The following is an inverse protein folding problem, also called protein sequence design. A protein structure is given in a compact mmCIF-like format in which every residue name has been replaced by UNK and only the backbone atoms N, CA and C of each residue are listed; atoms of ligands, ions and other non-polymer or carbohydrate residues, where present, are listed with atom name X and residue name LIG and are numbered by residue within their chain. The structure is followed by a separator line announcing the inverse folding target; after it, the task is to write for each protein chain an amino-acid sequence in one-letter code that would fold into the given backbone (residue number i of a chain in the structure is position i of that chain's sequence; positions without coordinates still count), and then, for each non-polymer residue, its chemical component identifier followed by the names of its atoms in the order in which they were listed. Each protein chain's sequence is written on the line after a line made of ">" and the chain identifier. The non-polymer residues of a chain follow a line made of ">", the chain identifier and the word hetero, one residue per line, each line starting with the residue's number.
data_IF_588170064597
#
_entry.id   IF_588170064597
#
_cell.length_a   1.000
_cell.length_b   1.000
_cell.length_c   1.000
_cell.angle_alpha   90.00
_cell.angle_beta   90.00
_cell.angle_gamma   90.00
#
_symmetry.space_group_name_H-M   'P 1'
#
loop_
_entity.id
_entity.type
_entity.pdbx_description
1 polymer ?
#
# COMPACT_ATOMS: atom_id res chain seq x y z
N UNK A 1 -30.36 -64.91 -74.08
CA UNK A 1 -28.82 -65.42 -73.27
C UNK A 1 -29.00 -64.45 -72.85
N UNK A 2 -28.37 -64.80 -71.45
CA UNK A 2 -28.09 -64.22 -70.29
C UNK A 2 -26.84 -62.87 -69.77
N UNK A 3 -27.54 -61.80 -70.06
CA UNK A 3 -26.84 -60.77 -69.51
C UNK A 3 -26.15 -61.14 -68.01
N UNK A 4 -25.08 -60.88 -68.24
CA UNK A 4 -24.05 -61.00 -66.95
C UNK A 4 -23.33 -59.42 -66.57
N UNK A 5 -24.24 -58.53 -65.77
CA UNK A 5 -23.72 -57.22 -65.29
C UNK A 5 -22.76 -57.57 -64.04
N UNK A 6 -21.77 -57.53 -64.55
CA UNK A 6 -20.34 -57.18 -62.98
C UNK A 6 -20.36 -55.78 -62.78
N UNK A 7 -21.16 -55.83 -61.30
CA UNK A 7 -21.09 -54.56 -60.29
C UNK A 7 -19.60 -54.29 -60.03
N UNK A 8 -19.54 -53.27 -59.54
CA UNK A 8 -18.21 -52.72 -59.24
C UNK A 8 -18.38 -52.69 -57.93
N UNK A 9 -17.29 -52.66 -56.56
CA UNK A 9 -17.97 -52.30 -55.28
C UNK A 9 -16.96 -51.07 -55.12
N UNK A 10 -17.93 -50.16 -54.89
CA UNK A 10 -17.30 -48.58 -54.59
C UNK A 10 -17.49 -48.98 -52.72
N UNK A 11 -15.97 -48.64 -52.07
CA UNK A 11 -15.59 -48.64 -50.57
C UNK A 11 -15.84 -47.57 -50.66
N UNK A 12 -16.86 -47.27 -49.93
CA UNK A 12 -17.53 -45.91 -49.37
C UNK A 12 -16.30 -45.77 -47.78
N UNK A 13 -15.28 -44.72 -48.23
CA UNK A 13 -14.65 -44.58 -46.88
C UNK A 13 -15.60 -43.36 -46.49
N UNK A 14 -15.96 -43.49 -45.06
CA UNK A 14 -16.71 -42.49 -44.26
C UNK A 14 -15.45 -41.66 -43.72
N UNK A 15 -15.41 -40.91 -44.29
CA UNK A 15 -14.93 -39.35 -43.09
C UNK A 15 -15.43 -39.36 -41.59
N UNK A 16 -15.14 -39.83 -40.21
CA UNK A 16 -15.52 -39.01 -38.62
C UNK A 16 -15.01 -37.97 -38.49
N UNK A 17 -15.47 -36.56 -39.23
CA UNK A 17 -14.94 -35.09 -38.95
C UNK A 17 -15.18 -35.11 -37.26
N UNK A 18 -14.47 -35.27 -36.61
CA UNK A 18 -13.88 -35.28 -34.83
C UNK A 18 -14.32 -33.67 -34.57
N UNK A 19 -15.03 -33.16 -34.68
CA UNK A 19 -15.09 -31.31 -33.97
C UNK A 19 -15.06 -31.86 -32.98
N UNK A 20 -13.35 -31.32 -32.48
CA UNK A 20 -12.92 -31.47 -30.84
C UNK A 20 -13.19 -29.74 -30.54
N UNK A 21 -14.23 -29.33 -30.19
CA UNK A 21 -14.96 -27.96 -29.64
C UNK A 21 -13.90 -27.66 -28.42
N UNK A 22 -12.50 -26.96 -28.63
CA UNK A 22 -11.30 -26.70 -27.39
C UNK A 22 -12.62 -25.73 -26.70
N UNK A 23 -13.00 -26.13 -25.71
CA UNK A 23 -13.53 -24.54 -24.91
C UNK A 23 -12.82 -24.02 -24.02
N UNK A 24 -12.34 -23.09 -24.44
CA UNK A 24 -10.70 -22.76 -23.85
C UNK A 24 -11.68 -21.99 -22.78
N UNK A 25 -11.65 -22.68 -21.25
CA UNK A 25 -11.58 -21.90 -19.73
C UNK A 25 -11.07 -20.48 -19.96
N UNK A 26 -11.69 -19.35 -19.78
CA UNK A 26 -10.84 -18.25 -19.12
C UNK A 26 -9.58 -18.98 -18.00
N UNK A 27 -8.63 -17.92 -17.77
CA UNK A 27 -7.38 -18.49 -17.29
C UNK A 27 -7.85 -18.17 -15.82
N UNK A 28 -8.20 -18.94 -15.06
CA UNK A 28 -8.74 -19.05 -13.66
C UNK A 28 -7.38 -18.10 -13.12
N UNK A 29 -7.82 -16.89 -12.84
CA UNK A 29 -6.72 -16.15 -12.57
C UNK A 29 -6.58 -16.66 -10.63
N UNK A 30 -5.51 -16.83 -10.66
CA UNK A 30 -4.98 -17.77 -9.04
C UNK A 30 -6.27 -16.56 -8.26
N UNK A 31 -6.43 -17.91 -7.42
CA UNK A 31 -7.21 -16.66 -6.28
C UNK A 31 -6.16 -16.24 -5.26
N UNK A 32 -6.02 -15.36 -5.23
CA UNK A 32 -5.54 -14.62 -4.10
C UNK A 32 -5.03 -14.75 -2.47
N UNK A 33 -3.88 -14.91 -1.74
CA UNK A 33 -3.96 -15.72 -0.75
C UNK A 33 -4.67 -14.81 0.54
N UNK A 34 -6.38 -14.75 0.25
CA UNK A 34 -7.33 -14.04 0.85
C UNK A 34 -7.46 -14.58 2.50
N UNK A 35 -6.99 -13.35 3.65
CA UNK A 35 -6.86 -14.13 4.84
C UNK A 35 -5.34 -13.90 5.61
N UNK A 36 -4.41 -13.94 4.39
CA UNK A 36 -3.31 -13.81 5.21
C UNK A 36 -3.13 -12.45 5.53
N UNK A 37 -2.55 -12.44 7.14
CA UNK A 37 -2.38 -10.83 7.06
C UNK A 37 -1.51 -11.30 8.72
N UNK A 38 -0.25 -10.39 8.59
CA UNK A 38 0.68 -9.92 10.25
C UNK A 38 0.11 -8.84 10.70
N UNK A 39 0.20 -8.99 11.54
CA UNK A 39 -0.12 -7.83 12.86
C UNK A 39 1.39 -8.06 13.62
N UNK A 40 2.41 -6.85 13.91
CA UNK A 40 3.60 -7.33 14.73
C UNK A 40 3.21 -6.01 15.81
N UNK A 41 3.50 -6.06 16.93
CA UNK A 41 3.47 -5.29 18.20
C UNK A 41 5.16 -5.02 18.44
N UNK A 42 5.10 -4.01 17.90
CA UNK A 42 7.20 -3.79 17.86
C UNK A 42 7.54 -3.39 19.08
N UNK A 43 8.46 -3.41 19.46
CA UNK A 43 8.76 -3.58 21.11
C UNK A 43 7.87 -4.20 21.95
N UNK A 44 7.09 -5.43 21.67
CA UNK A 44 6.72 -6.50 22.91
C UNK A 44 7.22 -7.48 22.71
N UNK A 45 7.18 -8.36 24.06
CA UNK A 45 8.45 -9.69 24.16
C UNK A 45 7.01 -10.79 24.02
N UNK A 46 5.72 -10.38 23.71
CA UNK A 46 5.14 -11.85 23.66
C UNK A 46 3.76 -11.54 23.07
N UNK A 47 3.05 -12.54 22.23
CA UNK A 47 1.50 -12.21 21.66
C UNK A 47 0.73 -11.62 22.53
N UNK A 48 -0.09 -11.02 21.74
CA UNK A 48 -1.16 -10.50 22.39
C UNK A 48 -2.67 -10.53 21.21
N UNK A 49 -3.76 -10.68 21.95
CA UNK A 49 -5.00 -10.29 20.57
C UNK A 49 -5.97 -9.47 21.53
N UNK A 50 -6.80 -8.25 20.27
CA UNK A 50 -7.26 -7.19 20.67
C UNK A 50 -8.14 -7.78 20.93
N UNK A 51 -8.67 -6.02 21.06
CA UNK A 51 -10.92 -6.54 21.31
C UNK A 51 -11.53 -6.46 20.41
N UNK A 52 -10.70 -6.96 19.03
CA UNK A 52 -11.17 -7.16 17.92
C UNK A 52 -11.03 -8.41 17.47
N UNK A 53 -10.74 -9.37 18.32
CA UNK A 53 -9.81 -10.79 18.15
C UNK A 53 -8.66 -10.77 17.13
N UNK A 54 -7.58 -10.22 16.58
CA UNK A 54 -7.01 -9.95 15.86
C UNK A 54 -5.38 -10.43 16.78
N UNK A 55 -5.14 -11.04 16.31
CA UNK A 55 -3.99 -11.49 16.73
C UNK A 55 -3.16 -10.85 16.11
N UNK A 56 -2.01 -10.53 17.02
CA UNK A 56 -0.54 -9.75 17.67
C UNK A 56 0.65 -10.16 18.00
N UNK A 57 1.34 -10.37 16.57
CA UNK A 57 2.66 -11.68 17.02
C UNK A 57 3.57 -10.01 17.91
N UNK A 58 4.38 -10.75 19.21
CA UNK A 58 5.45 -10.32 19.36
C UNK A 58 6.36 -10.01 18.77
N UNK A 59 7.02 -8.96 18.60
CA UNK A 59 8.30 -7.86 18.04
C UNK A 59 9.25 -9.04 17.57
N UNK A 60 9.28 -9.21 16.41
CA UNK A 60 10.45 -10.12 15.54
C UNK A 60 10.39 -9.84 13.93
N UNK A 61 11.47 -10.82 13.26
CA UNK A 61 12.00 -10.08 11.95
C UNK A 61 12.62 -9.39 12.01
N UNK A 62 12.96 -8.04 12.80
CA UNK A 62 13.80 -7.41 12.81
C UNK A 62 15.57 -7.24 13.00
N UNK A 63 16.04 -6.62 11.97
CA UNK A 63 17.96 -6.68 12.40
C UNK A 63 18.61 -5.95 13.81
N UNK A 64 18.13 -5.19 14.60
CA UNK A 64 18.80 -4.65 15.47
C UNK A 64 17.53 -3.66 16.32
N UNK A 65 18.35 -2.81 16.85
CA UNK A 65 17.60 -1.46 17.51
C UNK A 65 17.18 -2.42 19.38
N UNK A 66 16.49 -1.42 19.71
CA UNK A 66 15.89 -1.12 21.37
C UNK A 66 14.50 -1.56 21.12
N UNK A 67 13.94 -1.77 22.91
CA UNK A 67 12.87 -1.59 22.92
C UNK A 67 12.23 -0.63 23.70
N UNK A 68 10.96 0.15 23.63
CA UNK A 68 11.02 1.12 24.56
C UNK A 68 9.30 0.93 24.56
N UNK A 69 8.83 1.73 25.63
CA UNK A 69 7.64 2.33 26.30
C UNK A 69 6.99 3.80 25.82
N UNK A 70 5.78 4.07 25.41
CA UNK A 70 5.98 5.39 25.57
C UNK A 70 5.37 6.08 26.62
N UNK A 71 5.72 7.62 27.07
CA UNK A 71 5.40 8.29 28.04
C UNK A 71 4.71 7.91 28.70
N UNK A 72 2.94 8.17 27.74
CA UNK A 72 1.93 8.26 28.43
C UNK A 72 0.72 6.84 27.78
N UNK A 73 1.08 5.21 28.48
CA UNK A 73 0.97 4.53 27.44
C UNK A 73 -0.76 3.98 28.02
N UNK A 74 -1.19 4.91 28.82
CA UNK A 74 -2.81 5.28 29.03
C UNK A 74 -3.93 5.68 28.03
N UNK A 75 -3.09 6.66 27.01
CA UNK A 75 -3.57 7.67 26.52
C UNK A 75 -3.95 6.51 25.15
N UNK A 76 -2.94 5.51 24.54
CA UNK A 76 -3.26 4.80 23.99
C UNK A 76 -4.16 3.55 23.81
N UNK A 77 -5.05 3.72 23.29
CA UNK A 77 -6.48 2.62 23.61
C UNK A 77 -5.57 0.95 22.97
N UNK A 78 -4.90 1.02 22.37
CA UNK A 78 -4.03 -0.25 21.48
C UNK A 78 -2.51 -0.64 22.43
N UNK A 79 -2.62 -2.24 22.23
CA UNK A 79 -1.64 -2.90 23.03
C UNK A 79 -0.62 -2.66 22.11
N UNK A 80 -0.85 -2.53 20.38
CA UNK A 80 0.36 -2.26 19.71
C UNK A 80 0.68 -0.91 19.20
N UNK A 81 0.49 0.09 20.16
CA UNK A 81 0.55 1.67 20.29
C UNK A 81 1.32 1.76 21.51
N UNK A 82 1.46 0.93 22.10
CA UNK A 82 1.87 1.35 23.93
C UNK A 82 3.16 0.82 23.85
N UNK A 83 3.85 0.51 23.25
CA UNK A 83 5.48 -0.28 22.82
C UNK A 83 5.91 0.38 21.70
N UNK A 84 7.49 0.15 21.40
CA UNK A 84 8.07 0.62 19.88
C UNK A 84 9.06 0.40 20.15
N UNK A 85 9.81 -0.42 19.31
CA UNK A 85 11.13 -0.23 18.48
C UNK A 85 11.72 1.15 18.28
N UNK A 86 12.59 1.26 18.64
CA UNK A 86 13.58 2.06 18.10
C UNK A 86 15.15 1.86 17.27
N UNK A 87 15.52 2.47 16.78
CA UNK A 87 16.75 2.41 16.01
C UNK A 87 17.92 3.16 16.32
N UNK A 88 18.64 2.87 17.69
CA UNK A 88 19.96 3.81 17.89
C UNK A 88 20.78 3.57 16.95
N UNK A 89 22.09 4.75 16.49
CA UNK A 89 22.87 4.69 15.57
C UNK A 89 23.66 3.60 16.23
N UNK A 90 23.87 2.83 17.27
CA UNK A 90 24.87 2.12 17.86
C UNK A 90 24.10 1.00 17.46
N UNK A 91 23.28 0.41 16.65
CA UNK A 91 22.31 -0.25 15.47
C UNK A 91 22.88 -0.55 14.20
N UNK A 92 23.80 0.75 13.33
CA UNK A 92 23.63 1.27 12.19
C UNK A 92 22.19 2.55 11.88
N UNK A 93 23.19 2.78 10.87
CA UNK A 93 21.62 4.30 10.36
C UNK A 93 20.44 3.02 9.16
N UNK A 94 20.95 2.24 9.29
CA UNK A 94 19.49 1.49 8.36
C UNK A 94 19.30 0.11 9.61
N UNK A 95 18.56 -0.32 9.85
CA UNK A 95 17.75 -0.99 10.11
C UNK A 95 16.25 -2.17 9.43
N UNK A 96 15.92 -2.89 9.27
CA UNK A 96 14.73 -3.49 8.34
C UNK A 96 13.96 -4.64 9.22
N UNK A 97 12.78 -4.58 9.42
CA UNK A 97 12.00 -6.06 9.53
C UNK A 97 11.67 -6.49 7.53
N UNK A 98 12.25 -7.87 7.91
CA UNK A 98 11.82 -8.85 6.75
C UNK A 98 11.27 -9.92 7.06
N UNK A 99 9.63 -9.67 6.54
CA UNK A 99 8.59 -10.57 6.77
C UNK A 99 8.67 -11.27 6.41
N UNK A 100 8.50 -12.81 6.29
CA UNK A 100 9.11 -14.09 5.69
C UNK A 100 7.51 -14.74 5.33
N UNK A 101 8.05 -15.75 4.49
CA UNK A 101 6.51 -16.73 3.83
C UNK A 101 5.43 -15.47 3.11
N UNK A 102 5.52 -14.69 2.04
CA UNK A 102 4.73 -14.13 1.40
C UNK A 102 4.52 -14.47 0.07
N UNK A 103 3.50 -15.04 -0.23
CA UNK A 103 3.27 -15.38 -1.66
C UNK A 103 3.58 -14.52 -2.60
N UNK A 104 3.98 -14.40 -3.88
CA UNK A 104 3.73 -13.19 -5.01
C UNK A 104 2.18 -12.39 -5.21
N UNK A 105 1.92 -11.50 -4.33
CA UNK A 105 0.88 -10.79 -4.71
C UNK A 105 0.91 -9.21 -4.49
N UNK A 106 -0.26 -8.62 -4.09
CA UNK A 106 -0.28 -6.76 -3.07
C UNK A 106 -0.27 -7.12 -2.54
N UNK A 107 0.41 -5.96 -1.68
CA UNK A 107 -0.08 -6.17 -0.25
C UNK A 107 -0.21 -4.78 0.47
N UNK A 108 -1.46 -4.49 1.19
CA UNK A 108 -1.48 -3.38 2.07
C UNK A 108 -0.17 -3.37 3.54
N UNK A 109 0.41 -2.38 3.66
CA UNK A 109 1.36 -2.22 4.56
C UNK A 109 0.94 -0.81 5.18
N UNK A 110 1.17 -1.65 6.49
CA UNK A 110 0.44 -0.43 7.25
C UNK A 110 1.57 -0.32 8.41
N UNK A 111 1.69 0.80 9.10
CA UNK A 111 2.26 1.33 10.03
C UNK A 111 1.88 2.55 11.21
N UNK A 112 2.11 2.11 12.18
CA UNK A 112 1.75 2.67 13.05
C UNK A 112 2.91 3.53 14.01
N UNK A 113 3.39 4.74 13.62
CA UNK A 113 4.37 5.71 14.35
C UNK A 113 4.08 6.51 15.35
N UNK A 114 4.52 6.50 16.84
CA UNK A 114 4.27 7.29 17.70
C UNK A 114 5.57 7.73 18.62
N UNK A 115 5.72 9.13 18.87
CA UNK A 115 7.23 9.06 19.51
C UNK A 115 6.80 8.90 20.95
N UNK A 116 5.83 9.97 21.75
CA UNK A 116 5.53 10.40 22.87
C UNK A 116 6.25 10.22 23.84
N UNK A 117 7.34 11.03 23.50
CA UNK A 117 8.53 11.33 24.36
C UNK A 117 9.23 9.89 25.13
N UNK A 118 9.31 8.85 24.35
CA UNK A 118 9.74 7.47 25.46
C UNK A 118 10.90 7.61 25.93
N UNK A 119 11.87 8.59 25.76
CA UNK A 119 13.20 8.34 25.82
C UNK A 119 13.30 9.66 26.78
N UNK A 120 12.18 11.01 27.16
CA UNK A 120 12.69 11.91 27.93
C UNK A 120 12.95 13.00 27.07
N UNK A 121 13.77 13.22 25.93
CA UNK A 121 14.33 13.96 24.98
C UNK A 121 13.39 15.30 24.69
N UNK A 122 12.36 15.38 24.62
CA UNK A 122 11.37 16.01 24.18
C UNK A 122 12.15 16.28 22.43
N UNK A 123 12.55 15.68 21.71
CA UNK A 123 12.59 16.31 20.52
C UNK A 123 12.70 14.28 19.56
N UNK A 124 11.36 14.44 19.01
CA UNK A 124 11.08 13.41 17.80
C UNK A 124 11.59 13.32 17.39
N UNK A 125 12.25 12.15 16.62
CA UNK A 125 13.09 12.17 15.40
C UNK A 125 12.98 12.14 13.76
N UNK A 126 13.69 12.26 12.96
CA UNK A 126 13.97 12.46 11.75
C UNK A 126 14.25 11.17 10.79
N UNK A 127 13.25 10.49 10.31
CA UNK A 127 13.95 9.27 10.00
C UNK A 127 12.85 9.00 8.04
N UNK A 128 13.35 8.22 7.82
CA UNK A 128 12.64 7.37 6.53
C UNK A 128 12.45 6.23 6.38
N UNK A 129 11.49 5.80 5.90
CA UNK A 129 10.81 4.48 5.68
C UNK A 129 10.69 4.27 4.19
N UNK A 130 11.41 2.77 4.10
CA UNK A 130 11.55 2.43 2.46
C UNK A 130 10.69 0.90 2.76
N UNK A 131 10.19 0.58 1.82
CA UNK A 131 9.47 -0.93 1.38
C UNK A 131 10.20 -1.52 -0.09
N UNK A 132 11.53 -2.38 0.14
CA UNK A 132 12.08 -2.51 -0.67
C UNK A 132 13.17 -1.82 -0.79
N UNK A 133 13.38 -1.20 -2.21
CA UNK A 133 13.82 0.02 -2.92
C UNK A 133 13.90 1.37 -2.77
N UNK A 134 12.40 1.44 -2.10
CA UNK A 134 12.09 2.43 -2.66
C UNK A 134 11.23 3.49 -1.24
N UNK A 135 12.05 4.64 -1.07
CA UNK A 135 11.09 5.62 0.11
C UNK A 135 9.83 5.61 0.18
N UNK A 136 8.99 5.42 0.89
CA UNK A 136 7.48 5.73 0.87
C UNK A 136 7.15 6.48 2.28
N UNK A 137 7.55 6.73 3.13
CA UNK A 137 7.32 7.35 4.73
C UNK A 137 8.37 8.53 4.60
N UNK A 138 8.61 9.90 4.86
CA UNK A 138 9.42 10.82 5.97
C UNK A 138 9.08 11.73 7.15
N UNK A 139 9.56 11.34 8.18
CA UNK A 139 9.28 11.72 9.41
C UNK A 139 10.10 12.71 9.64
N UNK A 140 10.15 14.19 9.65
CA UNK A 140 10.80 15.31 9.89
C UNK A 140 10.01 15.88 11.24
N UNK A 141 11.21 16.11 11.95
CA UNK A 141 11.26 16.78 13.00
C UNK A 141 11.84 18.29 13.07
N UNK A 142 10.90 18.84 13.99
CA UNK A 142 9.73 18.77 14.95
C UNK A 142 8.48 18.22 14.00
N UNK A 143 7.85 17.75 14.77
CA UNK A 143 6.57 17.15 14.93
C UNK A 143 5.63 17.56 15.29
N UNK A 144 4.43 17.79 13.99
CA UNK A 144 3.30 18.30 14.62
C UNK A 144 2.44 17.81 16.25
N UNK A 145 2.50 18.49 17.38
CA UNK A 145 2.13 17.80 18.72
C UNK A 145 1.13 16.16 18.16
N UNK A 146 -0.31 16.69 17.62
CA UNK A 146 -0.79 15.52 17.51
C UNK A 146 0.04 14.35 17.11
N UNK A 147 0.58 14.37 16.03
CA UNK A 147 1.65 13.34 15.93
C UNK A 147 2.49 12.96 16.80
N UNK A 148 3.17 13.94 17.64
CA UNK A 148 4.34 13.60 18.39
C UNK A 148 3.38 12.84 20.09
N UNK A 149 2.56 13.07 19.78
CA UNK A 149 1.68 12.60 21.13
C UNK A 149 0.77 11.62 21.22
N UNK A 150 -0.09 11.63 19.71
CA UNK A 150 -1.18 10.65 19.65
C UNK A 150 -0.94 10.01 18.72
N UNK A 151 0.13 9.89 17.87
CA UNK A 151 0.80 9.37 16.62
C UNK A 151 -0.16 9.05 15.29
N UNK A 152 0.85 8.45 14.17
CA UNK A 152 0.10 8.67 13.21
C UNK A 152 0.26 6.49 12.45
N UNK A 153 -0.72 6.73 11.67
CA UNK A 153 -0.90 5.62 10.89
C UNK A 153 -0.50 5.79 9.43
N UNK A 154 0.12 5.23 8.78
CA UNK A 154 0.56 5.11 7.42
C UNK A 154 0.47 4.28 6.59
N UNK A 155 -0.18 4.09 5.66
CA UNK A 155 -0.35 3.04 5.16
C UNK A 155 -0.43 3.01 3.18
N UNK A 156 0.28 1.93 2.75
CA UNK A 156 0.49 2.42 1.31
C UNK A 156 -0.02 0.36 0.85
N UNK A 157 -0.16 0.39 -0.68
CA UNK A 157 -0.01 -0.90 -1.49
C UNK A 157 1.18 -1.09 -2.10
N UNK A 158 1.74 -2.03 -2.24
CA UNK A 158 3.15 -2.44 -2.40
C UNK A 158 2.99 -3.86 -3.04
N UNK A 159 3.71 -4.39 -4.39
CA UNK A 159 3.54 -5.38 -5.48
C UNK A 159 4.93 -6.29 -4.33
N UNK A 160 4.78 -7.42 -4.61
CA UNK A 160 5.58 -8.25 -3.97
C UNK A 160 5.99 -9.77 -4.81
N UNK A 161 7.17 -9.98 -5.35
CA UNK A 161 6.96 -10.53 -6.58
C UNK A 161 7.69 -11.80 -6.51
N UNK A 162 8.96 -11.42 -6.30
CA UNK A 162 10.28 -12.48 -6.30
C UNK A 162 10.53 -12.39 -5.23
N UNK A 163 10.97 -12.37 -3.71
CA UNK A 163 11.95 -12.16 -2.32
C UNK A 163 11.08 -13.32 -1.76
N UNK A 164 9.73 -13.33 -1.88
CA UNK A 164 8.55 -13.89 -1.12
C UNK A 164 8.95 -13.53 0.59
N UNK A 165 9.09 -12.09 0.46
CA UNK A 165 9.44 -11.33 2.09
C UNK A 165 8.81 -10.05 1.52
N UNK A 166 9.11 -9.15 2.96
CA UNK A 166 8.41 -7.91 2.77
C UNK A 166 9.63 -7.34 3.80
N UNK A 167 10.30 -6.40 2.87
CA UNK A 167 11.50 -5.59 3.60
C UNK A 167 11.22 -4.09 3.68
N UNK A 168 11.02 -3.97 5.31
CA UNK A 168 10.61 -2.83 5.73
C UNK A 168 11.88 -2.02 6.10
N UNK A 169 12.35 -1.43 5.64
CA UNK A 169 13.69 -0.32 6.20
C UNK A 169 13.50 0.77 6.43
N UNK A 170 14.24 1.55 7.62
CA UNK A 170 14.29 2.96 8.34
C UNK A 170 15.40 2.47 8.30
N UNK A 171 15.54 4.34 8.01
CA UNK A 171 16.95 5.51 7.74
C UNK A 171 16.72 6.14 8.51
N UNK A 172 17.53 6.27 9.06
CA UNK A 172 17.80 7.69 10.53
C UNK A 172 18.76 8.75 9.63
N UNK A 173 18.21 9.95 10.17
CA UNK A 173 18.79 11.20 9.71
C UNK A 173 19.71 11.69 10.93
N UNK A 174 20.87 11.91 10.39
CA UNK A 174 21.88 11.93 11.42
C UNK A 174 22.17 10.96 12.41
N UNK A 175 21.98 11.56 13.69
CA UNK A 175 21.89 10.70 15.14
C UNK A 175 19.88 10.22 15.45
N UNK A 176 19.55 10.81 14.77
CA UNK A 176 17.87 10.63 15.44
C UNK A 176 17.45 8.87 15.05
N UNK A 177 17.55 8.63 16.10
CA UNK A 177 17.12 6.92 16.34
C UNK A 177 15.46 6.91 15.17
N UNK A 178 15.61 6.31 14.40
CA UNK A 178 14.26 5.61 13.39
C UNK A 178 12.96 4.77 14.93
N UNK A 179 11.74 5.51 14.73
CA UNK A 179 10.69 4.22 15.69
C UNK A 179 9.70 3.70 14.83
N UNK A 180 9.21 2.51 15.24
CA UNK A 180 7.62 2.24 14.80
C UNK A 180 6.90 1.08 16.13
N UNK A 181 6.25 1.10 16.19
CA UNK A 181 5.25 0.77 17.37
C UNK A 181 4.41 -0.61 16.57
N UNK A 182 3.88 -0.11 15.47
CA UNK A 182 3.47 -1.64 14.73
C UNK A 182 3.61 -1.49 13.02
N UNK A 183 3.97 -2.41 12.92
CA UNK A 183 3.83 -2.76 11.40
C UNK A 183 2.81 -4.00 11.59
N UNK A 184 2.18 -4.06 9.97
CA UNK A 184 1.10 -4.77 9.67
C UNK A 184 0.89 -4.70 7.96
N UNK A 185 0.57 -6.45 7.49
CA UNK A 185 0.66 -6.70 6.18
C UNK A 185 -0.64 -7.47 5.98
N UNK A 186 -1.14 -7.18 5.18
CA UNK A 186 -2.49 -8.00 4.48
C UNK A 186 -2.35 -8.13 2.92
N UNK A 187 -3.00 -9.21 2.80
CA UNK A 187 -2.72 -9.66 1.46
C UNK A 187 -4.27 -9.08 0.66
N UNK A 188 -3.15 -8.46 -0.37
CA UNK A 188 -4.56 -8.05 -1.62
C UNK A 188 -4.04 -8.01 -2.81
N UNK A 189 -5.95 -8.49 -3.48
CA UNK A 189 -5.56 -8.97 -5.12
C UNK A 189 -4.54 -8.15 -5.45
N UNK A 190 -3.59 -9.02 -6.62
CA UNK A 190 -2.71 -8.16 -7.29
C UNK A 190 -3.27 -7.58 -8.78
N UNK A 191 -4.93 -7.12 -9.16
CA UNK A 191 -4.48 -6.74 -9.96
C UNK A 191 -6.21 -5.39 -9.22
N UNK A 192 -6.29 -5.34 -8.23
CA UNK A 192 -6.69 -4.54 -7.44
C UNK A 192 -6.00 -2.69 -7.87
N UNK A 193 -6.99 -1.64 -8.06
CA UNK A 193 -6.32 -0.18 -8.23
C UNK A 193 -5.71 -0.34 -9.87
N UNK A 194 -6.17 -0.87 -10.49
CA UNK A 194 -5.70 -1.09 -11.93
C UNK A 194 -4.65 -1.27 -11.94
N UNK A 195 -3.34 -2.16 -11.34
CA UNK A 195 -2.15 -2.86 -11.10
C UNK A 195 -1.71 -2.49 -12.58
N UNK A 196 -2.85 -3.42 -13.67
CA UNK A 196 -2.04 -3.41 -15.14
C UNK A 196 -2.11 -2.21 -15.88
N UNK A 197 -2.75 -1.32 -15.64
CA UNK A 197 -2.70 -0.02 -15.92
C UNK A 197 -1.78 1.02 -15.46
N UNK A 198 -1.59 0.57 -14.01
CA UNK A 198 -0.64 1.85 -13.70
C UNK A 198 0.67 0.71 -13.51
N UNK A 199 0.68 -0.35 -14.09
CA UNK A 199 2.13 -1.30 -13.75
C UNK A 199 2.97 -1.10 -14.78
N UNK A 200 2.99 0.03 -15.67
CA UNK A 200 4.16 0.26 -16.57
C UNK A 200 5.33 0.59 -15.79
N UNK A 201 5.13 0.99 -14.86
CA UNK A 201 6.65 1.47 -13.88
C UNK A 201 6.50 1.03 -12.25
N UNK A 202 5.83 -0.36 -12.21
CA UNK A 202 5.96 -0.69 -10.59
C UNK A 202 5.54 0.21 -9.36
N UNK A 203 4.48 1.25 -9.61
CA UNK A 203 4.29 2.20 -8.72
C UNK A 203 3.68 1.24 -7.29
N UNK A 204 4.35 1.98 -6.14
CA UNK A 204 3.89 1.71 -4.89
C UNK A 204 2.68 3.31 -4.59
N UNK A 205 1.12 2.23 -4.47
CA UNK A 205 0.35 3.19 -3.74
C UNK A 205 0.69 4.06 -2.50
N UNK A 206 1.04 5.19 -2.19
CA UNK A 206 1.18 5.67 -0.64
C UNK A 206 -0.24 6.48 -0.40
N UNK A 207 -0.64 5.60 0.78
CA UNK A 207 -2.22 6.40 0.73
C UNK A 207 -2.14 7.88 1.37
N UNK A 208 -2.62 9.15 0.41
CA UNK A 208 -3.14 10.50 1.06
C UNK A 208 -3.93 10.71 1.79
N UNK A 209 -5.28 9.99 1.78
CA UNK A 209 -6.78 10.27 1.89
C UNK A 209 -7.18 8.78 1.62
N UNK A 210 -7.83 8.14 2.40
CA UNK A 210 -8.87 7.27 2.68
C UNK A 210 -10.32 7.32 3.51
N UNK A 211 -11.41 7.94 2.97
CA UNK A 211 -12.48 8.75 3.51
C UNK A 211 -13.97 8.09 3.41
N UNK A 212 -14.64 7.83 4.39
CA UNK A 212 -15.87 7.45 4.77
C UNK A 212 -16.79 8.48 4.18
N UNK A 213 -17.57 8.87 3.52
CA UNK A 213 -18.03 10.15 3.80
C UNK A 213 -19.55 10.04 4.50
N UNK A 214 -19.57 10.49 5.60
CA UNK A 214 -20.80 11.04 6.09
C UNK A 214 -20.76 10.09 7.22
N UNK A 215 -19.58 9.23 7.69
CA UNK A 215 -19.67 8.23 8.54
C UNK A 215 -18.38 8.69 9.39
N UNK A 216 -18.13 8.01 10.91
CA UNK A 216 -17.11 8.00 11.37
C UNK A 216 -16.05 7.16 11.08
N UNK A 217 -14.59 7.34 11.61
CA UNK A 217 -13.68 6.19 11.11
C UNK A 217 -13.81 5.22 11.47
N UNK A 218 -13.38 3.77 10.51
CA UNK A 218 -13.61 2.42 10.98
C UNK A 218 -12.74 1.56 10.31
N UNK A 219 -12.93 0.49 10.36
CA UNK A 219 -11.82 -0.72 9.93
C UNK A 219 -10.69 -0.95 10.84
N UNK A 220 -9.83 -2.05 10.36
CA UNK A 220 -9.05 -2.14 11.49
C UNK A 220 -8.22 -0.77 12.38
N UNK A 221 -8.70 -1.88 13.65
CA UNK A 221 -7.79 -0.80 14.94
C UNK A 221 -9.10 0.14 15.39
N UNK A 222 -10.14 0.68 14.62
CA UNK A 222 -11.11 1.65 14.70
C UNK A 222 -12.34 1.16 15.28
N UNK A 223 -12.87 -0.46 14.85
CA UNK A 223 -14.01 -0.62 14.64
C UNK A 223 -14.03 -2.45 14.43
N UNK A 224 -15.70 -2.93 14.59
CA UNK A 224 -15.58 -4.59 14.28
C UNK A 224 -15.61 -4.80 12.90
N UNK A 225 -15.42 -3.75 12.10
CA UNK A 225 -16.20 -3.73 10.34
C UNK A 225 -15.15 -3.85 9.67
N UNK A 226 -14.95 -5.10 9.06
CA UNK A 226 -14.29 -5.90 8.31
C UNK A 226 -13.98 -4.99 6.43
N UNK A 227 -12.94 -5.20 6.38
CA UNK A 227 -12.27 -4.96 5.17
C UNK A 227 -11.49 -6.06 4.59
N UNK A 228 -11.43 -6.73 3.68
CA UNK A 228 -10.94 -7.90 3.11
C UNK A 228 -9.13 -7.51 2.89
N UNK A 229 -9.37 -6.71 2.55
CA UNK A 229 -7.39 -5.65 2.32
C UNK A 229 -6.97 -4.92 3.57
N UNK A 230 -7.54 -4.95 4.84
CA UNK A 230 -7.09 -4.55 6.10
C UNK A 230 -7.16 -3.31 5.85
N UNK A 231 -7.60 -2.14 5.07
CA UNK A 231 -8.24 -0.82 4.94
C UNK A 231 -8.77 -0.04 6.08
N UNK A 232 -8.18 0.81 6.24
CA UNK A 232 -8.97 1.54 7.82
C UNK A 232 -9.63 3.22 6.69
N UNK A 233 -10.76 3.51 7.30
CA UNK A 233 -11.27 4.25 6.35
C UNK A 233 -11.77 5.53 7.32
N UNK A 234 -11.15 6.90 7.36
CA UNK A 234 -11.01 7.85 8.06
C UNK A 234 -12.82 8.56 7.84
N UNK A 235 -12.97 9.49 8.76
CA UNK A 235 -14.09 10.76 8.43
C UNK A 235 -13.66 11.52 7.42
N UNK A 236 -14.73 11.65 6.45
CA UNK A 236 -14.23 13.03 5.99
C UNK A 236 -14.45 14.21 6.32
N UNK A 237 -14.94 14.53 7.38
CA UNK A 237 -15.79 15.70 7.93
C UNK A 237 -14.56 16.44 8.40
N UNK A 238 -12.92 16.45 8.01
CA UNK A 238 -11.75 17.08 8.82
C UNK A 238 -11.28 17.80 7.48
N UNK A 239 -12.07 17.03 5.81
CA UNK A 239 -11.14 17.61 5.02
C UNK A 239 -12.35 18.10 4.11
N UNK A 240 -13.66 18.31 4.71
CA UNK A 240 -14.43 18.63 3.48
C UNK A 240 -14.04 20.18 3.65
N UNK A 241 -14.03 20.68 3.16
CA UNK A 241 -13.74 22.97 2.40
C UNK A 241 -14.84 23.21 1.69
N UNK A 242 -15.11 24.63 1.69
CA UNK A 242 -16.26 25.27 1.45
C UNK A 242 -17.52 25.50 2.15
N UNK A 243 -18.27 26.16 1.60
CA UNK A 243 -19.67 27.07 2.87
C UNK A 243 -20.65 26.13 2.86
N UNK A 244 -21.25 25.33 2.09
CA UNK A 244 -22.43 24.87 2.36
C UNK A 244 -22.67 23.69 3.00
N UNK A 245 -23.51 23.89 3.30
CA UNK A 245 -23.91 22.73 4.85
C UNK A 245 -23.90 21.19 4.15
N UNK A 246 -23.51 20.49 4.73
CA UNK A 246 -23.01 19.37 4.57
C UNK A 246 -24.03 17.96 5.36
N UNK A 247 -24.95 17.18 5.25
CA UNK A 247 -25.97 16.25 6.17
C UNK A 247 -25.04 14.87 5.45
N UNK A 248 -25.25 14.60 6.67
CA UNK A 248 -24.83 12.79 6.38
C UNK A 248 -25.98 11.59 6.17
N UNK A 249 -25.95 11.02 5.26
CA UNK A 249 -27.01 9.86 4.76
C UNK A 249 -26.75 8.67 5.04
N UNK A 250 -27.60 7.78 5.38
CA UNK A 250 -27.16 6.49 5.59
C UNK A 250 -28.19 5.89 5.51
N UNK A 251 -28.34 4.44 5.00
CA UNK A 251 -28.88 3.29 4.85
C UNK A 251 -28.85 1.97 5.46
N UNK A 252 -29.67 1.14 5.60
CA UNK A 252 -29.50 -0.16 5.92
C UNK A 252 -29.88 -1.20 4.73
N UNK A 253 -29.99 -1.04 3.76
CA UNK A 253 -30.48 -1.10 2.69
C UNK A 253 -28.74 -2.04 2.11
N UNK A 254 -29.01 -3.37 1.70
CA UNK A 254 -28.18 -4.02 0.88
C UNK A 254 -27.73 -2.94 -0.46
N UNK A 255 -26.31 -3.23 0.00
CA UNK A 255 -25.71 -2.61 -1.77
C UNK A 255 -25.19 -3.38 -2.27
N UNK A 256 -25.49 -4.01 -3.84
CA UNK A 256 -24.92 -4.82 -4.95
C UNK A 256 -23.89 -4.02 -5.36
N UNK A 257 -23.22 -4.71 -5.80
CA UNK A 257 -21.76 -4.58 -6.09
C UNK A 257 -20.49 -4.21 -5.67
N UNK A 258 -20.79 -4.74 -4.19
CA UNK A 258 -19.54 -4.43 -3.29
C UNK A 258 -18.71 -6.02 -2.78
N UNK A 259 -17.85 -5.88 -2.30
CA UNK A 259 -17.07 -7.23 -1.97
C UNK A 259 -16.73 -7.85 -3.50
N UNK A 260 -16.54 -7.13 -4.52
CA UNK A 260 -15.89 -7.74 -5.89
C UNK A 260 -14.97 -7.52 -6.29
N UNK A 261 -14.31 -8.20 -6.77
CA UNK A 261 -12.89 -8.40 -7.53
C UNK A 261 -12.70 -7.09 -8.30
N UNK A 262 -11.33 -6.93 -8.65
CA UNK A 262 -10.19 -6.54 -7.90
C UNK A 262 -10.40 -6.64 -6.45
N UNK A 263 -11.31 -4.98 -6.27
CA UNK A 263 -10.70 -3.90 -5.22
C UNK A 263 -11.21 -4.62 -4.02
N UNK A 264 -12.29 -5.71 -3.76
CA UNK A 264 -13.05 -5.71 -3.03
C UNK A 264 -13.36 -4.98 -1.92
N UNK A 265 -14.40 -3.08 -2.58
CA UNK A 265 -14.47 -2.38 -1.38
C UNK A 265 -15.73 -2.83 -0.37
N UNK A 266 -15.52 -2.45 0.47
CA UNK A 266 -16.99 -3.09 1.45
C UNK A 266 -18.08 -2.27 1.57
N UNK A 267 -18.72 -3.18 1.42
CA UNK A 267 -20.35 -2.24 1.76
C UNK A 267 -20.60 -1.26 2.38
N UNK A 268 -19.97 -1.17 3.82
CA UNK A 268 -20.26 -0.62 4.51
C UNK A 268 -19.69 1.01 4.04
N UNK A 269 -18.53 1.03 3.58
CA UNK A 269 -18.12 2.29 2.82
C UNK A 269 -20.07 2.79 1.89
N UNK A 270 -20.53 2.15 1.62
CA UNK A 270 -21.55 2.62 0.04
C UNK A 270 -22.79 2.82 1.08
N UNK A 271 -22.54 2.30 2.24
CA UNK A 271 -24.18 2.54 3.34
C UNK A 271 -24.00 4.06 3.81
N UNK A 272 -23.13 4.40 3.48
CA UNK A 272 -23.26 6.19 4.19
C UNK A 272 -22.77 7.10 3.31
N UNK A 273 -23.48 8.02 3.13
CA UNK A 273 -22.69 9.16 2.01
C UNK A 273 -22.69 10.61 2.57
N UNK A 274 -21.82 11.73 2.13
CA UNK A 274 -22.44 13.02 2.42
C UNK A 274 -22.68 13.89 1.47
N UNK A 275 -23.83 14.40 1.61
CA UNK A 275 -25.09 15.47 0.61
C UNK A 275 -24.58 16.55 0.84
N UNK A 276 -25.23 17.60 -0.01
CA UNK A 276 -25.19 19.67 0.07
C UNK A 276 -26.52 19.11 0.42
N UNK A 277 -26.78 20.50 1.63
CA UNK A 277 -28.08 20.37 2.02
C UNK A 277 -29.10 21.19 0.86
N UNK A 278 -28.68 22.04 0.57
CA UNK A 278 -29.64 22.94 -0.50
C UNK A 278 -29.58 22.19 -2.30
N UNK A 279 -30.71 22.91 -3.35
CA UNK A 279 -30.60 22.60 -4.13
C UNK A 279 -29.85 23.33 -4.76
N UNK A 280 -28.37 22.38 -6.04
CA UNK A 280 -27.31 23.33 -6.73
C UNK A 280 -26.38 23.07 -5.76
N UNK A 281 -26.61 22.47 -4.39
CA UNK A 281 -25.22 22.50 -3.38
C UNK A 281 -24.29 21.90 -3.68
N UNK A 282 -23.00 22.26 -3.27
CA UNK A 282 -21.27 22.06 -3.65
C UNK A 282 -21.13 20.83 -2.32
N UNK A 283 -20.64 19.54 -3.10
CA UNK A 283 -19.69 19.09 -1.79
C UNK A 283 -18.08 19.45 -2.59
N UNK A 284 -17.14 19.22 -1.36
CA UNK A 284 -15.35 20.34 -1.57
C UNK A 284 -14.72 19.79 -0.67
N UNK A 285 -13.56 19.51 -1.03
CA UNK A 285 -12.50 18.81 -0.01
C UNK A 285 -11.29 18.91 -0.73
N UNK A 286 -10.57 19.09 0.60
CA UNK A 286 -9.21 19.83 0.39
C UNK A 286 -8.15 18.35 0.81
N UNK A 287 -7.48 17.94 0.13
CA UNK A 287 -6.51 16.75 0.58
C UNK A 287 -5.10 17.11 0.52
N UNK A 288 -4.16 17.35 1.53
CA UNK A 288 -2.45 17.86 1.78
C UNK A 288 -2.04 16.52 1.14
N UNK A 289 -1.03 17.11 -0.02
CA UNK A 289 -0.55 16.10 -0.60
C UNK A 289 1.25 16.62 -1.17
N UNK A 290 1.91 15.93 -1.81
CA UNK A 290 3.14 16.80 -2.20
C UNK A 290 3.06 17.16 -3.54
N UNK A 291 3.73 18.06 -3.76
CA UNK A 291 4.03 18.20 -4.66
C UNK A 291 5.14 17.45 -5.98
N UNK A 292 4.74 17.19 -7.11
CA UNK A 292 5.45 16.83 -8.56
C UNK A 292 5.30 15.87 -8.16
N UNK A 293 4.53 14.62 -8.17
CA UNK A 293 4.21 13.56 -7.87
C UNK A 293 2.31 13.48 -8.72
N UNK A 294 2.34 12.40 -8.77
CA UNK A 294 1.01 11.51 -9.73
C UNK A 294 0.12 11.33 -8.52
N UNK A 295 -1.04 11.42 -8.47
CA UNK A 295 -2.27 11.10 -7.46
C UNK A 295 -2.92 9.99 -8.39
N UNK A 296 -3.32 9.10 -7.85
CA UNK A 296 -4.94 7.94 -8.10
C UNK A 296 -5.90 8.29 -7.26
N UNK A 297 -6.91 8.87 -7.48
CA UNK A 297 -8.14 9.39 -7.42
C UNK A 297 -8.79 8.52 -7.64
N UNK A 298 -9.59 7.91 -6.27
CA UNK A 298 -10.99 7.01 -6.63
C UNK A 298 -12.28 7.79 -5.83
N UNK A 299 -13.13 7.79 -6.59
CA UNK A 299 -14.51 8.11 -6.03
C UNK A 299 -15.50 7.06 -5.68
N UNK A 300 -16.10 6.70 -4.56
CA UNK A 300 -17.16 5.55 -4.28
C UNK A 300 -18.37 6.48 -4.14
N UNK A 301 -19.49 6.03 -5.03
CA UNK A 301 -20.97 6.65 -5.13
C UNK A 301 -21.87 5.17 -4.95
N UNK A 302 -22.94 5.85 -4.35
CA UNK A 302 -24.38 4.65 -4.19
C UNK A 302 -25.59 5.36 -4.08
N UNK A 303 -26.38 5.53 -5.22
CA UNK A 303 -27.75 5.98 -4.39
C UNK A 303 -28.15 5.52 -3.58
N UNK A 304 -28.45 6.18 -2.21
CA UNK A 304 -28.96 5.42 -1.37
C UNK A 304 -30.23 6.04 -0.49
N UNK A 305 -30.54 7.50 -1.54
CA UNK A 305 -32.03 8.11 -0.85
C UNK A 305 -33.11 7.45 -1.76
N UNK A 306 -33.69 7.49 -1.10
CA UNK A 306 -34.84 6.37 -1.75
C UNK A 306 -35.80 7.45 -2.56
N UNK A 307 -35.92 8.86 -2.34
CA UNK A 307 -36.62 9.13 -3.02
C UNK A 307 -36.15 10.09 -4.91
N UNK A 308 -34.75 9.54 -5.12
CA UNK A 308 -33.91 9.53 -6.62
C UNK A 308 -34.02 7.61 -7.06
N UNK A 309 -35.19 7.60 -8.22
CA UNK A 309 -35.62 6.60 -8.24
C UNK A 309 -35.55 6.34 -9.99
N UNK A 310 -35.06 7.54 -10.33
CA UNK A 310 -34.73 7.37 -11.70
C UNK A 310 -33.22 8.09 -12.22
N UNK A 311 -33.23 7.83 -13.66
CA UNK A 311 -32.11 8.66 -14.30
C UNK A 311 -32.74 9.92 -14.48
N UNK A 312 -32.08 11.20 -13.85
CA UNK A 312 -31.72 12.41 -14.56
C UNK A 312 -32.77 13.03 -13.31
N UNK A 313 -32.76 12.39 -12.25
CA UNK A 313 -33.38 12.36 -10.69
C UNK A 313 -32.20 13.67 -9.83
N UNK A 314 -30.97 12.91 -10.18
CA UNK A 314 -29.72 13.38 -9.36
C UNK A 314 -28.32 13.41 -10.71
N UNK A 315 -28.15 14.81 -10.95
CA UNK A 315 -27.11 14.37 -11.88
C UNK A 315 -26.06 15.65 -11.55
N UNK A 316 -24.81 15.70 -11.36
CA UNK A 316 -23.29 16.04 -10.51
C UNK A 316 -22.30 16.52 -11.35
N UNK A 317 -21.67 17.43 -11.38
CA UNK A 317 -20.52 17.65 -12.21
C UNK A 317 -19.38 17.16 -11.07
N UNK A 318 -18.07 16.38 -11.49
CA UNK A 318 -17.21 16.35 -10.90
C UNK A 318 -15.75 17.13 -11.07
N UNK A 319 -15.35 17.86 -10.15
CA UNK A 319 -14.23 18.32 -10.70
C UNK A 319 -13.06 17.78 -9.98
N UNK A 320 -11.85 17.95 -10.50
CA UNK A 320 -10.26 17.74 -9.46
C UNK A 320 -9.57 18.70 -9.98
N UNK A 321 -9.06 19.59 -8.83
CA UNK A 321 -8.73 20.81 -8.86
C UNK A 321 -8.59 21.86 -10.20
N UNK A 322 -10.17 21.78 -9.97
CA UNK A 322 -10.65 23.21 -10.73
C UNK A 322 -11.13 22.69 -12.76
N UNK A 323 -10.49 21.50 -12.89
CA UNK A 323 -10.76 20.56 -13.96
C UNK A 323 -11.42 20.42 -13.84
N UNK A 324 -12.80 20.29 -14.75
CA UNK A 324 -14.30 19.32 -14.63
C UNK A 324 -14.08 18.42 -15.94
N UNK A 325 -13.73 17.01 -14.49
CA UNK A 325 -13.51 15.83 -15.69
C UNK A 325 -15.02 14.82 -15.89
N UNK A 326 -16.04 14.64 -15.00
CA UNK A 326 -16.75 14.13 -15.74
C UNK A 326 -18.65 14.43 -14.96
N UNK A 327 -19.30 14.13 -16.19
CA UNK A 327 -21.12 14.17 -15.17
C UNK A 327 -21.33 12.69 -14.80
N UNK A 328 -21.80 13.04 -13.63
CA UNK A 328 -22.32 11.62 -13.13
C UNK A 328 -23.84 11.52 -12.65
N UNK A 329 -24.94 10.74 -12.70
CA UNK A 329 -25.81 10.19 -12.57
C UNK A 329 -25.34 8.94 -12.46
N UNK A 330 -25.76 8.65 -10.93
CA UNK A 330 -25.28 7.31 -10.32
C UNK A 330 -26.32 6.22 -10.89
N UNK A 331 -27.95 6.76 -10.95
CA UNK A 331 -28.99 5.86 -11.24
C UNK A 331 -28.65 5.50 -12.55
N UNK A 332 -28.43 6.26 -13.25
CA UNK A 332 -28.20 5.60 -14.81
C UNK A 332 -26.83 5.20 -14.91
N UNK A 333 -25.78 4.84 -13.90
CA UNK A 333 -24.68 4.32 -14.50
C UNK A 333 -24.88 2.57 -13.40
N UNK A 334 -25.69 2.40 -12.52
CA UNK A 334 -25.87 1.57 -11.40
C UNK A 334 -27.21 1.12 -10.95
N UNK A 335 -28.57 2.16 -11.33
CA UNK A 335 -29.88 1.88 -10.24
C UNK A 335 -29.51 2.70 -8.99
N UNK A 336 -29.97 2.34 -8.22
CA UNK A 336 -30.64 2.81 -6.90
C UNK A 336 -29.79 1.54 -5.90
N UNK A 337 -29.21 1.70 -4.47
CA UNK A 337 -28.38 0.93 -3.68
C UNK A 337 -27.12 -0.12 -4.82
N UNK A 338 -27.03 0.80 -5.16
CA UNK A 338 -25.40 -0.39 -5.96
C UNK A 338 -24.40 0.41 -5.99
N UNK A 339 -23.29 0.33 -5.98
CA UNK A 339 -22.10 0.70 -5.98
C UNK A 339 -21.57 0.81 -6.96
N UNK A 340 -21.19 2.61 -7.38
CA UNK A 340 -20.39 2.64 -8.26
C UNK A 340 -18.71 3.37 -8.13
N UNK A 341 -18.22 3.10 -8.75
CA UNK A 341 -16.49 3.73 -8.79
C UNK A 341 -16.06 3.95 -9.98
N UNK A 342 -15.54 5.81 -9.63
CA UNK A 342 -14.81 6.25 -11.16
C UNK A 342 -13.06 6.55 -10.19
N UNK A 343 -12.33 6.97 -11.09
CA UNK A 343 -11.54 7.51 -10.73
C UNK A 343 -10.32 7.90 -12.13
N UNK A 344 -9.29 8.64 -11.56
CA UNK A 344 -8.61 9.50 -12.09
C UNK A 344 -7.38 9.35 -11.89
N UNK A 345 -6.19 9.47 -12.43
CA UNK A 345 -4.99 10.24 -12.43
C UNK A 345 -4.71 11.54 -13.11
N UNK A 346 -4.53 12.32 -11.71
CA UNK A 346 -3.85 13.78 -11.79
C UNK A 346 -2.39 13.52 -11.90
N UNK A 347 -1.81 14.33 -13.03
CA UNK A 347 -0.50 13.71 -13.72
C UNK A 347 0.80 15.12 -12.72
N UNK A 348 1.56 15.13 -12.66
CA UNK A 348 2.87 16.17 -11.91
C UNK A 348 2.13 17.31 -11.25
N UNK A 349 1.28 16.65 -10.48
CA UNK A 349 0.81 17.81 -9.19
C UNK A 349 1.51 18.83 -8.64
N UNK A 350 1.81 20.21 -9.01
CA UNK A 350 2.53 21.39 -8.98
C UNK A 350 2.24 22.10 -7.44
N UNK A 351 1.42 21.65 -6.85
CA UNK A 351 0.31 22.12 -5.70
C UNK A 351 0.83 21.10 -4.51
N UNK A 352 0.95 21.55 -3.58
CA UNK A 352 0.77 20.66 -2.17
C UNK A 352 -0.49 20.38 -1.35
N UNK A 353 -1.92 20.68 -2.16
CA UNK A 353 -3.25 20.67 -1.93
C UNK A 353 -3.86 19.77 -3.61
N UNK A 354 -4.46 18.89 -2.78
CA UNK A 354 -5.63 18.31 -4.07
C UNK A 354 -7.10 18.54 -3.84
N UNK A 355 -8.00 19.25 -4.81
CA UNK A 355 -9.20 19.39 -4.25
C UNK A 355 -10.11 18.40 -5.34
N UNK A 356 -11.02 18.37 -4.63
CA UNK A 356 -12.11 17.71 -5.09
C UNK A 356 -13.41 17.93 -5.14
N UNK A 357 -13.98 18.08 -6.13
CA UNK A 357 -15.34 19.17 -5.79
C UNK A 357 -16.52 18.52 -6.49
N UNK A 358 -18.06 18.11 -5.76
CA UNK A 358 -18.95 18.09 -7.15
C UNK A 358 -20.18 18.99 -7.09
N UNK A 359 -20.38 19.31 -8.56
CA UNK A 359 -21.78 20.47 -8.43
C UNK A 359 -22.56 19.81 -8.41
N UNK A 360 -23.34 20.17 -7.97
CA UNK A 360 -25.29 19.81 -8.44
C UNK A 360 -25.42 20.37 -9.74
N UNK A 361 -25.74 19.78 -10.84
CA UNK A 361 -26.81 20.08 -11.90
C UNK A 361 -28.15 20.13 -11.88
N UNK A 362 -28.38 18.49 -11.34
CA UNK A 362 -30.12 18.85 -10.94
C UNK A 362 -29.57 17.78 -9.48
N UNK A 363 -30.71 17.73 -8.67
CA UNK A 363 -30.61 18.04 -6.95
C UNK A 363 -29.17 18.16 -6.49
N UNK A 364 -28.68 17.56 -5.16
CA UNK A 364 -27.54 17.63 -4.53
C UNK A 364 -26.24 16.91 -4.95
N UNK A 365 -25.40 16.77 -5.18
CA UNK A 365 -24.14 15.83 -5.15
C UNK A 365 -24.65 14.80 -3.83
N UNK A 366 -24.26 13.35 -4.13
CA UNK A 366 -23.75 12.81 -3.48
C UNK A 366 -22.82 11.61 -3.52
N UNK A 367 -21.12 11.87 -2.57
CA UNK A 367 -20.39 10.77 -2.19
C UNK A 367 -20.37 9.83 -0.99
N UNK A 368 -20.36 8.66 -1.40
CA UNK A 368 -19.82 7.04 -0.53
C UNK A 368 -18.45 7.52 0.41
N UNK A 369 -17.67 7.82 -0.66
CA UNK A 369 -15.88 7.72 -0.29
C UNK A 369 -15.11 8.76 -1.45
N UNK A 370 -14.20 8.81 -0.74
CA UNK A 370 -12.48 9.09 -1.75
C UNK A 370 -11.55 8.30 -1.40
N UNK A 371 -10.66 7.92 -2.44
CA UNK A 371 -9.62 7.13 -1.60
C UNK A 371 -8.49 8.45 -2.51
N UNK A 372 -7.08 8.78 -2.53
CA UNK A 372 -6.58 9.47 -3.03
C UNK A 372 -4.27 8.61 -2.91
N UNK A 373 -4.28 8.43 -3.63
CA UNK A 373 -3.14 7.61 -3.10
C UNK A 373 -1.96 8.34 -4.40
N UNK A 374 -0.93 8.59 -3.49
CA UNK A 374 0.70 9.30 -4.47
C UNK A 374 1.05 7.65 -5.10
N UNK A 375 1.30 8.20 -6.85
CA UNK A 375 2.09 6.74 -7.35
C UNK A 375 3.39 7.02 -7.08
N UNK A 376 3.93 6.47 -6.20
CA UNK A 376 5.94 6.30 -6.09
C UNK A 376 6.19 5.23 -7.18
N UNK A 377 7.09 5.97 -8.10
CA UNK A 377 7.90 4.93 -8.88
C UNK A 377 8.93 4.16 -8.21
N UNK A 378 8.91 2.63 -8.12
CA UNK A 378 10.03 1.93 -7.41
C UNK A 378 11.11 2.41 -7.79
N UNK A 379 11.95 2.44 -7.32
CA UNK A 379 13.19 2.90 -7.15
C UNK A 379 14.29 1.14 -7.71
N UNK A 380 15.48 1.42 -8.39
CA UNK A 380 16.26 0.28 -8.31
C UNK A 380 16.56 -0.88 -7.54
N UNK A 381 16.38 -1.72 -6.82
CA UNK A 381 17.45 -2.68 -5.95
C UNK A 381 18.65 -3.11 -6.36
N UNK A 382 19.25 -3.58 -5.62
CA UNK A 382 20.36 -4.43 -6.02
C UNK A 382 20.36 -5.71 -6.85
N UNK A 383 20.97 -5.98 -7.82
CA UNK A 383 20.70 -7.19 -8.35
C UNK A 383 20.87 -8.38 -7.31
N UNK A 384 20.06 -9.10 -7.56
CA UNK A 384 19.76 -9.90 -6.39
C UNK A 384 20.66 -11.31 -6.22
N UNK A 385 21.38 -11.47 -7.33
CA UNK A 385 22.57 -12.70 -6.62
C UNK A 385 24.11 -11.86 -5.90
N UNK A 386 24.14 -10.25 -5.91
CA UNK A 386 24.52 -9.84 -5.55
C UNK A 386 24.36 -9.39 -4.26
N UNK A 387 22.99 -8.82 -4.08
CA UNK A 387 22.55 -8.97 -2.64
C UNK A 387 22.74 -10.62 -1.33
N UNK A 388 22.54 -11.70 -2.00
CA UNK A 388 23.04 -13.10 -1.78
C UNK A 388 24.45 -13.04 -1.44
N UNK A 389 25.49 -12.71 -2.19
CA UNK A 389 26.49 -12.54 -2.02
C UNK A 389 27.18 -11.62 -0.70
N UNK A 390 26.91 -10.31 -0.60
CA UNK A 390 26.97 -9.54 0.44
C UNK A 390 26.25 -10.36 2.10
N UNK A 391 25.39 -10.65 1.98
CA UNK A 391 24.45 -11.34 3.13
C UNK A 391 25.48 -12.64 3.60
N UNK A 392 25.85 -13.06 2.48
CA UNK A 392 26.96 -14.09 3.00
C UNK A 392 28.00 -13.57 3.30
N UNK A 393 28.82 -12.17 3.28
CA UNK A 393 29.35 -11.50 3.15
C UNK A 393 29.80 -10.90 4.62
N UNK A 394 28.35 -10.82 5.42
CA UNK A 394 27.90 -9.89 6.35
C UNK A 394 28.53 -11.27 7.35
N UNK A 395 27.55 -12.30 6.82
CA UNK A 395 27.76 -13.06 8.31
C UNK A 395 29.04 -13.89 8.32
N UNK A 396 29.64 -14.26 7.18
CA UNK A 396 31.00 -14.57 7.18
C UNK A 396 32.28 -14.07 7.98
N UNK A 397 32.45 -12.58 7.87
CA UNK A 397 32.78 -11.52 8.13
C UNK A 397 32.15 -10.88 9.40
N UNK A 398 31.20 -11.57 10.05
CA UNK A 398 30.84 -11.24 11.65
C UNK A 398 30.57 -9.79 11.55
N UNK A 399 29.77 -8.75 10.78
CA UNK A 399 30.12 -7.85 10.49
C UNK A 399 29.40 -7.12 11.30
N UNK A 400 30.07 -6.32 12.40
CA UNK A 400 29.28 -5.54 13.74
C UNK A 400 27.95 -4.92 13.33
N UNK A 401 26.71 -4.71 13.95
CA UNK A 401 25.64 -4.29 14.13
C UNK A 401 25.45 -2.84 13.36
N UNK A 402 26.78 -2.14 14.47
CA UNK A 402 27.13 -0.36 13.70
C UNK A 402 27.10 -0.06 12.98
N UNK A 403 27.89 -0.62 11.80
CA UNK A 403 27.63 -0.72 10.05
C UNK A 403 26.75 -0.79 9.31
N UNK A 404 25.54 -1.11 10.15
CA UNK A 404 24.20 -1.13 9.40
C UNK A 404 24.32 -1.97 8.03
N UNK A 405 24.69 -2.58 8.19
CA UNK A 405 24.49 -3.95 6.81
C UNK A 405 23.23 -4.53 7.12
N UNK A 406 22.04 -4.01 6.60
CA UNK A 406 20.78 -4.56 6.87
C UNK A 406 20.16 -4.02 5.48
N UNK A 407 19.03 -5.09 4.83
CA UNK A 407 18.10 -4.93 3.64
C UNK A 407 18.54 -4.62 2.90
N UNK A 408 18.49 -3.76 2.09
CA UNK A 408 19.46 -3.96 0.08
C UNK A 408 20.66 -3.40 0.78
N UNK A 409 21.61 -3.86 -0.26
CA UNK A 409 23.14 -3.06 -0.42
C UNK A 409 23.17 -1.33 -0.49
N UNK A 410 22.11 -1.50 -1.83
CA UNK A 410 22.84 -0.32 -2.55
C UNK A 410 21.43 0.71 -2.47
N UNK A 411 20.61 0.62 -2.22
CA UNK A 411 19.35 1.20 -2.14
C UNK A 411 18.76 1.17 -1.09
N UNK A 412 17.44 2.52 -0.98
CA UNK A 412 17.47 3.56 -1.71
C UNK A 412 18.75 4.51 -2.29
N UNK A 413 18.31 4.75 -3.78
CA UNK A 413 19.80 5.35 -4.51
C UNK A 413 19.73 6.76 -3.38
N UNK A 414 18.75 7.20 -3.11
CA UNK A 414 18.65 8.77 -2.01
C UNK A 414 19.56 8.60 -0.55
N UNK A 415 19.74 7.35 -0.48
CA UNK A 415 20.73 7.09 0.76
C UNK A 415 21.88 6.69 0.35
N UNK A 416 23.21 6.54 1.64
CA UNK A 416 24.38 5.95 1.55
C UNK A 416 23.78 4.21 1.85
N UNK A 417 24.69 3.87 0.25
CA UNK A 417 24.82 2.03 0.10
C UNK A 417 25.15 1.69 1.91
N UNK A 418 25.41 0.26 2.29
CA UNK A 418 25.87 0.05 3.41
C UNK A 418 27.51 0.74 3.22
N UNK A 419 27.46 0.81 4.62
CA UNK A 419 29.35 1.63 5.27
C UNK A 419 30.12 0.68 4.46
N UNK A 420 30.92 0.75 3.74
CA UNK A 420 32.17 0.71 2.89
C UNK A 420 31.73 0.14 1.70
N UNK A 421 30.57 0.24 1.30
CA UNK A 421 30.09 -0.28 -0.14
C UNK A 421 29.58 0.55 -0.93
N UNK A 422 30.31 0.88 -2.20
CA UNK A 422 30.04 1.50 -3.33
C UNK A 422 29.39 0.44 -4.50
N UNK A 423 27.99 1.62 -4.74
CA UNK A 423 27.22 0.66 -6.01
C UNK A 423 27.43 2.16 -7.22
N UNK A 424 26.83 1.70 -8.19
CA UNK A 424 26.89 2.04 -9.63
C UNK A 424 25.34 1.61 -10.25
N UNK A 425 24.82 2.31 -11.21
CA UNK A 425 23.74 1.50 -11.67
C UNK A 425 24.57 0.97 -13.16
N UNK A 426 23.52 -0.36 -13.03
CA UNK A 426 23.92 -1.47 -14.00
C UNK A 426 24.07 -0.81 -15.59
N UNK A 427 24.59 -1.32 -16.34
CA UNK A 427 24.57 -0.65 -17.74
C UNK A 427 23.05 -0.76 -18.19
N UNK A 428 21.95 -0.98 -18.27
CA UNK A 428 20.93 -0.97 -18.76
C UNK A 428 20.05 -0.31 -17.96
N UNK A 429 20.28 0.50 -16.93
CA UNK A 429 19.69 1.35 -15.38
C UNK A 429 18.65 0.73 -15.28
N UNK A 430 18.36 -0.70 -15.15
CA UNK A 430 17.38 -1.44 -14.18
C UNK A 430 17.80 -2.04 -12.93
N UNK A 431 18.85 -1.50 -12.60
CA UNK A 431 19.56 -1.75 -11.51
C UNK A 431 20.48 -1.43 -11.03
N UNK A 432 20.87 -2.06 -9.30
CA UNK A 432 22.20 -1.18 -9.01
C UNK A 432 22.90 -2.41 -8.99
N UNK A 433 24.74 -2.14 -9.17
CA UNK A 433 25.26 -3.25 -8.89
C UNK A 433 26.77 -2.40 -7.99
N UNK A 434 27.19 -3.68 -7.03
CA UNK A 434 28.27 -3.37 -6.18
C UNK A 434 30.07 -3.26 -7.03
N UNK A 435 30.42 -2.17 -7.02
CA UNK A 435 31.36 -2.05 -7.59
C UNK A 435 33.06 -1.90 -6.68
N UNK A 436 32.99 -1.50 -5.62
CA UNK A 436 33.75 -1.21 -4.63
C UNK A 436 33.04 -1.79 -3.24
N UNK A 437 34.17 -3.05 -2.14
CA UNK A 437 33.31 -2.69 -0.93
C UNK A 437 35.17 -2.30 -0.21
N UNK A 438 35.25 -1.36 0.72
CA UNK A 438 36.41 -0.92 1.46
C UNK A 438 36.02 -1.54 3.13
N UNK A 439 36.60 -1.99 3.74
CA UNK A 439 35.98 -2.32 4.95
C UNK A 439 37.39 -2.66 6.05
N UNK A 440 38.30 -2.13 5.35
CA UNK A 440 39.38 -1.26 6.10
C UNK A 440 39.50 -1.00 7.63
N UNK A 441 40.50 -1.40 8.14
CA UNK A 441 40.48 -0.64 9.67
C UNK A 441 39.21 -1.33 10.63
N UNK A 442 38.25 -1.54 10.33
CA UNK A 442 37.02 -2.13 11.01
C UNK A 442 37.05 -3.51 11.85
N UNK A 443 38.35 -4.06 11.84
CA UNK A 443 38.68 -5.22 13.08
C UNK A 443 37.25 -6.19 12.94
N UNK A 444 36.75 -7.01 11.40
CA UNK A 444 36.51 -8.09 11.56
C UNK A 444 37.16 -9.31 11.67
N UNK A 445 35.93 -10.26 11.57
CA UNK A 445 36.53 -11.14 12.18
C UNK A 445 35.93 -12.36 11.05
N UNK A 446 36.92 -13.29 10.74
CA UNK A 446 36.29 -14.58 9.93
C UNK A 446 36.92 -15.07 8.53
N UNK A 447 36.29 -15.48 7.75
CA UNK A 447 36.70 -15.23 6.38
C UNK A 447 35.97 -14.75 5.25
N UNK A 448 36.47 -14.86 3.94
CA UNK A 448 35.43 -14.38 3.06
C UNK A 448 35.13 -15.58 2.19
N UNK A 449 33.52 -15.71 2.02
CA UNK A 449 32.79 -16.81 1.69
C UNK A 449 33.15 -16.96 0.23
N UNK A 450 32.63 -18.13 -0.20
CA UNK A 450 32.98 -18.26 -2.01
C UNK A 450 31.68 -17.51 -2.06
N UNK A 451 30.74 -17.41 -2.26
CA UNK A 451 29.25 -16.53 -2.67
C UNK A 451 30.17 -15.07 -3.35
N UNK A 452 31.43 -14.67 -2.97
CA UNK A 452 31.90 -13.66 -3.19
C UNK A 452 31.97 -13.10 -5.14
N UNK A 453 32.08 -15.00 -5.62
CA UNK A 453 32.12 -15.27 -6.79
C UNK A 453 30.72 -14.29 -7.36
N UNK A 454 29.57 -14.44 -7.11
CA UNK A 454 28.68 -13.62 -7.07
C UNK A 454 28.99 -12.01 -7.09
N UNK A 455 29.83 -11.70 -6.99
CA UNK A 455 29.99 -9.81 -7.43
C UNK A 455 30.48 -9.72 -8.22
N UNK A 456 29.72 -9.91 -9.65
CA UNK A 456 30.34 -10.09 -11.03
C UNK A 456 30.78 -8.81 -11.24
N UNK A 457 30.58 -7.20 -10.97
CA UNK A 457 30.88 -6.41 -11.15
C UNK A 457 31.53 -5.62 -10.04
N UNK A 458 32.32 -6.14 -9.10
CA UNK A 458 33.39 -6.02 -8.12
C UNK A 458 34.54 -5.31 -9.03
N UNK A 459 35.14 -4.47 -8.51
CA UNK A 459 36.58 -3.93 -8.91
C UNK A 459 37.71 -3.83 -8.66
N UNK A 460 37.24 -3.58 -7.01
CA UNK A 460 37.90 -3.66 -5.65
C UNK A 460 37.14 -4.00 -4.44
N UNK A 461 38.35 -4.58 -3.76
CA UNK A 461 37.95 -4.94 -2.02
C UNK A 461 38.74 -5.19 -1.23
#
# INVERSE_FOLDING_TARGET
>A
MSLFHTLPIFLCIIFFTSTTTSTTLPPSSPSFPSGLSYHIDCGSPTNSTDQFNTTWLSDRYFSGGATGIVSEPLRFRHGHEKTLRFFPISSGKKNCYTIPNLPPSRYLLRTFVVYDNYDGRSHPPSFDVAIAATVVFSWRSPWPQSLARDGAYADLFATITASSEALICFYSFATDPPVVSSIELFAADPASYDAAAIGKNDSVLVNYGRLSCGSKQWGPGFSNDSDRFGRSWQSDSDFRTGRSKVRAMSTRSRISGTEQKPNYFPEKLYQTAATAEEGGGVLEYELSVDAKLDYLVWLHFAEIEERVRRVGERVFDVYINDDNLTRVDIYKQVGGFAAFTWHHTVKNLSSSVLSVKLVGVVGAPLICGIENYALVPSDPSTVPEQVVAMKALKDSLRVPERMGWNGDPCAPTNWDAWEGVTCRTSKNNTALVISQIDLGSQGLKGSISDQISLLSDLVSL
#
